data_IF_601040952444
#
_entry.id   IF_601040952444
#
_cell.length_a   1.000
_cell.length_b   1.000
_cell.length_c   1.000
_cell.angle_alpha   90.00
_cell.angle_beta   90.00
_cell.angle_gamma   90.00
#
_symmetry.space_group_name_H-M   'P 1'
#
loop_
_entity.id
_entity.type
_entity.pdbx_description
1 polymer ?
#
# COMPACT_ATOMS: atom_id res chain seq x y z
N UNK A 1 -64.13 29.67 -32.17
CA UNK A 1 -64.95 31.24 -31.71
C UNK A 1 -65.54 31.41 -30.48
N UNK A 2 -65.36 31.97 -29.37
CA UNK A 2 -66.48 32.09 -28.35
C UNK A 2 -66.46 33.55 -28.50
N UNK A 3 -67.68 34.02 -28.08
CA UNK A 3 -68.40 35.56 -27.71
C UNK A 3 -68.63 35.44 -25.99
N UNK A 4 -68.16 36.33 -25.65
CA UNK A 4 -68.11 36.79 -24.26
C UNK A 4 -68.13 38.24 -23.67
N UNK A 5 -69.48 38.36 -23.07
CA UNK A 5 -69.84 39.72 -22.75
C UNK A 5 -68.71 39.99 -21.48
N UNK A 6 -68.08 40.78 -21.68
CA UNK A 6 -67.34 41.64 -20.78
C UNK A 6 -67.46 43.07 -20.08
N UNK A 7 -67.53 43.73 -19.41
CA UNK A 7 -67.94 45.41 -18.94
C UNK A 7 -66.05 45.85 -18.51
N UNK A 8 -65.90 46.96 -19.29
CA UNK A 8 -64.46 47.93 -19.16
C UNK A 8 -64.86 49.17 -19.06
N UNK A 9 -64.59 50.07 -18.22
CA UNK A 9 -65.02 51.17 -17.75
C UNK A 9 -66.08 51.63 -17.84
N UNK A 10 -67.28 50.61 -16.89
CA UNK A 10 -68.90 51.03 -16.99
C UNK A 10 -69.56 50.21 -18.10
N UNK A 11 -68.72 49.85 -18.93
CA UNK A 11 -69.68 49.65 -20.46
C UNK A 11 -69.41 48.09 -20.93
N UNK A 12 -70.10 47.56 -21.43
CA UNK A 12 -70.34 46.30 -21.62
C UNK A 12 -69.73 46.55 -23.25
N UNK A 13 -69.31 45.58 -23.19
CA UNK A 13 -68.69 44.51 -24.89
C UNK A 13 -68.93 43.48 -24.86
N UNK A 14 -69.36 43.16 -26.01
CA UNK A 14 -68.74 41.91 -27.03
C UNK A 14 -67.53 41.16 -27.50
N UNK A 15 -66.83 40.73 -26.70
CA UNK A 15 -65.44 40.67 -27.21
C UNK A 15 -65.40 38.82 -28.04
N UNK A 16 -64.93 38.52 -29.17
CA UNK A 16 -65.12 37.68 -30.07
C UNK A 16 -63.77 37.10 -30.44
N UNK A 17 -63.36 35.90 -29.52
CA UNK A 17 -62.11 35.78 -29.52
C UNK A 17 -61.67 34.06 -30.30
N UNK A 18 -60.61 33.26 -30.26
CA UNK A 18 -60.45 31.84 -30.57
C UNK A 18 -60.42 31.44 -29.30
N UNK A 19 -59.85 32.20 -27.95
CA UNK A 19 -59.35 31.64 -26.95
C UNK A 19 -60.42 31.22 -25.90
N UNK A 20 -60.01 30.54 -24.50
CA UNK A 20 -61.42 30.29 -23.64
C UNK A 20 -62.03 31.50 -23.08
N UNK A 21 -63.40 31.31 -22.61
CA UNK A 21 -63.80 32.41 -22.07
C UNK A 21 -63.25 32.86 -20.77
N UNK A 22 -62.67 32.14 -20.14
CA UNK A 22 -61.90 32.66 -18.86
C UNK A 22 -60.54 33.54 -19.37
N UNK A 23 -60.15 33.14 -20.17
CA UNK A 23 -58.82 34.18 -20.61
C UNK A 23 -59.69 35.19 -21.41
N UNK A 24 -60.12 35.58 -22.03
CA UNK A 24 -60.91 36.43 -22.45
C UNK A 24 -61.42 37.40 -22.00
N UNK A 25 -61.89 37.05 -20.75
CA UNK A 25 -62.32 37.81 -19.26
C UNK A 25 -61.22 38.40 -18.55
N UNK A 26 -60.22 37.31 -18.86
CA UNK A 26 -58.94 37.76 -18.08
C UNK A 26 -58.21 39.56 -18.44
N UNK A 27 -58.04 38.97 -19.57
CA UNK A 27 -57.52 40.16 -20.50
C UNK A 27 -58.15 41.63 -20.48
N UNK A 28 -59.85 41.45 -20.78
CA UNK A 28 -60.65 42.64 -20.47
C UNK A 28 -60.91 42.71 -19.04
N UNK A 29 -60.38 41.99 -17.67
CA UNK A 29 -60.18 42.49 -16.35
C UNK A 29 -58.65 42.96 -16.54
N UNK A 30 -57.89 43.23 -17.17
CA UNK A 30 -56.37 43.80 -17.12
C UNK A 30 -56.55 44.61 -17.31
N UNK A 31 -57.39 44.76 -18.94
CA UNK A 31 -57.38 46.81 -19.37
C UNK A 31 -58.46 47.30 -18.75
N UNK A 32 -59.58 46.51 -17.94
CA UNK A 32 -60.35 47.56 -17.01
C UNK A 32 -59.32 48.88 -16.05
N UNK A 33 -58.73 47.45 -15.49
CA UNK A 33 -58.02 47.79 -14.13
C UNK A 33 -56.67 49.08 -14.32
N UNK A 34 -56.23 48.74 -15.99
CA UNK A 34 -55.34 49.46 -16.18
C UNK A 34 -55.91 51.09 -16.57
N UNK A 35 -57.04 50.82 -16.78
CA UNK A 35 -58.00 51.95 -17.44
C UNK A 35 -58.21 52.76 -15.93
N UNK A 36 -59.22 51.82 -15.14
CA UNK A 36 -59.46 52.92 -13.93
C UNK A 36 -58.39 53.54 -13.03
N UNK A 37 -56.89 52.83 -13.22
CA UNK A 37 -55.94 53.42 -12.89
C UNK A 37 -55.86 54.64 -13.17
N UNK A 38 -55.58 54.92 -14.60
CA UNK A 38 -55.48 55.87 -14.96
C UNK A 38 -56.18 57.00 -14.91
N UNK A 39 -57.87 56.45 -14.90
CA UNK A 39 -59.01 57.72 -14.57
C UNK A 39 -58.40 58.27 -13.09
N UNK A 40 -58.58 57.06 -12.63
CA UNK A 40 -58.25 57.55 -10.73
C UNK A 40 -56.98 58.66 -10.52
N UNK A 41 -55.98 58.56 -11.01
CA UNK A 41 -54.80 59.19 -10.85
C UNK A 41 -55.13 60.61 -12.17
N UNK A 42 -55.98 60.90 -12.58
CA UNK A 42 -56.58 62.30 -13.47
C UNK A 42 -57.82 62.14 -14.15
N UNK A 43 -58.84 62.64 -12.60
CA UNK A 43 -59.98 62.31 -13.06
C UNK A 43 -60.88 63.52 -13.93
N UNK A 44 -59.96 64.75 -14.71
CA UNK A 44 -60.54 65.00 -15.64
C UNK A 44 -60.24 64.78 -17.37
N UNK A 45 -59.36 63.56 -17.13
CA UNK A 45 -59.17 62.87 -18.28
C UNK A 45 -60.51 62.23 -18.78
N UNK A 46 -60.28 62.53 -20.59
CA UNK A 46 -61.82 61.37 -21.06
C UNK A 46 -61.27 60.39 -21.00
N UNK A 47 -62.66 59.58 -21.47
CA UNK A 47 -62.64 58.14 -21.43
C UNK A 47 -61.93 57.83 -22.78
N UNK A 48 -61.98 58.41 -23.48
CA UNK A 48 -61.28 58.63 -25.19
C UNK A 48 -59.78 58.16 -24.84
N UNK A 49 -59.26 59.35 -23.84
CA UNK A 49 -57.96 59.86 -24.02
C UNK A 49 -56.86 58.50 -22.44
N UNK A 50 -57.78 58.26 -22.00
CA UNK A 50 -58.00 57.00 -20.80
C UNK A 50 -57.73 55.83 -21.96
N UNK A 51 -58.61 55.47 -22.57
CA UNK A 51 -58.26 54.16 -23.36
C UNK A 51 -57.49 54.05 -24.69
N UNK A 52 -56.88 55.20 -24.87
CA UNK A 52 -55.45 55.29 -25.37
C UNK A 52 -54.17 55.49 -24.39
N UNK A 53 -54.34 56.05 -23.63
CA UNK A 53 -53.26 55.68 -22.72
C UNK A 53 -52.89 54.42 -21.83
N UNK A 54 -54.15 53.66 -21.96
CA UNK A 54 -54.77 52.25 -21.66
C UNK A 54 -53.58 51.37 -22.56
N UNK A 55 -53.99 51.95 -24.04
CA UNK A 55 -53.49 51.09 -25.03
C UNK A 55 -52.04 51.28 -24.75
N UNK A 56 -51.52 52.35 -24.85
CA UNK A 56 -49.95 52.65 -25.00
C UNK A 56 -49.14 51.82 -24.01
N UNK A 57 -49.93 51.77 -22.60
CA UNK A 57 -49.21 51.28 -21.75
C UNK A 57 -49.36 49.75 -21.12
N UNK A 58 -50.22 48.86 -22.34
CA UNK A 58 -50.30 47.60 -22.70
C UNK A 58 -49.47 47.10 -23.39
N UNK A 59 -49.31 47.91 -24.66
CA UNK A 59 -47.99 47.75 -25.39
C UNK A 59 -46.80 48.02 -24.92
N UNK A 60 -46.48 48.94 -23.98
CA UNK A 60 -44.99 48.95 -23.59
C UNK A 60 -44.81 47.99 -22.63
N UNK A 61 -45.41 47.67 -21.77
CA UNK A 61 -45.59 46.14 -21.11
C UNK A 61 -45.01 44.75 -21.74
N UNK A 62 -46.12 44.84 -23.00
CA UNK A 62 -45.51 43.80 -24.30
C UNK A 62 -44.21 44.02 -24.77
N UNK A 63 -43.78 45.24 -24.74
CA UNK A 63 -42.30 45.24 -25.80
C UNK A 63 -41.29 44.98 -24.61
N UNK A 64 -41.73 45.45 -22.96
CA UNK A 64 -40.84 45.10 -22.11
C UNK A 64 -40.53 43.65 -21.84
N UNK A 65 -41.88 42.70 -21.53
CA UNK A 65 -42.14 41.66 -21.74
C UNK A 65 -41.26 40.71 -22.96
N UNK A 66 -41.34 41.22 -24.09
CA UNK A 66 -40.50 40.59 -25.24
C UNK A 66 -39.12 40.65 -25.30
N UNK A 67 -38.43 41.83 -24.78
CA UNK A 67 -37.69 42.54 -24.61
C UNK A 67 -36.46 41.01 -23.46
N UNK A 68 -37.67 40.84 -22.38
CA UNK A 68 -37.30 40.25 -21.01
C UNK A 68 -37.12 38.36 -21.65
N UNK A 69 -38.07 38.17 -22.35
CA UNK A 69 -38.25 36.89 -22.96
C UNK A 69 -36.82 36.86 -23.96
N UNK A 70 -36.44 37.19 -25.01
CA UNK A 70 -35.61 37.43 -25.66
C UNK A 70 -34.09 37.00 -24.91
N UNK A 71 -33.71 38.43 -23.76
CA UNK A 71 -32.99 37.93 -23.33
C UNK A 71 -32.69 36.63 -22.30
N UNK A 72 -33.65 35.59 -21.95
CA UNK A 72 -33.63 35.09 -21.18
C UNK A 72 -33.60 33.67 -22.45
N UNK A 73 -34.18 33.97 -23.26
CA UNK A 73 -33.56 32.66 -24.34
C UNK A 73 -32.22 32.39 -24.71
N UNK A 74 -31.46 33.84 -25.01
CA UNK A 74 -30.22 33.91 -25.07
C UNK A 74 -29.43 33.62 -24.02
N UNK A 75 -29.89 33.62 -23.09
CA UNK A 75 -29.62 32.79 -21.46
C UNK A 75 -29.42 31.34 -22.35
N UNK A 76 -30.92 30.75 -21.79
CA UNK A 76 -30.74 29.75 -21.92
C UNK A 76 -29.78 29.00 -23.23
N UNK A 77 -29.78 29.35 -24.68
CA UNK A 77 -28.64 29.11 -25.29
C UNK A 77 -27.85 29.20 -24.67
N UNK A 78 -26.89 29.89 -24.40
CA UNK A 78 -25.62 30.29 -23.40
C UNK A 78 -25.50 28.85 -22.31
N UNK A 79 -26.51 28.67 -21.40
CA UNK A 79 -26.44 27.77 -20.57
C UNK A 79 -26.67 26.24 -21.36
N UNK A 80 -27.11 26.05 -22.83
CA UNK A 80 -27.07 24.60 -23.54
C UNK A 80 -25.70 24.63 -24.04
N UNK A 81 -25.16 25.43 -24.35
CA UNK A 81 -23.64 25.61 -24.70
C UNK A 81 -22.67 24.79 -23.24
N UNK A 82 -22.94 25.96 -22.64
CA UNK A 82 -22.38 25.20 -21.41
C UNK A 82 -22.39 24.20 -21.03
N UNK A 83 -23.63 23.39 -20.68
CA UNK A 83 -24.06 22.09 -20.43
C UNK A 83 -23.01 21.21 -21.08
N UNK A 84 -23.24 21.12 -22.56
CA UNK A 84 -22.34 20.26 -23.69
C UNK A 84 -21.30 20.23 -23.35
N UNK A 85 -20.18 21.85 -22.84
CA UNK A 85 -18.87 21.35 -22.80
C UNK A 85 -18.85 20.92 -21.16
N UNK A 86 -19.77 20.76 -19.98
CA UNK A 86 -19.36 20.40 -18.92
C UNK A 86 -19.97 18.79 -18.91
N UNK A 87 -20.60 18.47 -20.53
CA UNK A 87 -20.65 16.92 -20.69
C UNK A 87 -19.37 16.05 -21.60
N UNK A 88 -18.82 17.02 -21.85
CA UNK A 88 -17.26 16.94 -22.64
C UNK A 88 -16.41 16.47 -21.76
N UNK A 89 -16.26 17.15 -20.29
CA UNK A 89 -15.44 17.53 -19.86
C UNK A 89 -15.61 16.15 -18.97
N UNK A 90 -16.71 15.85 -18.45
CA UNK A 90 -17.02 14.44 -17.49
C UNK A 90 -16.77 13.42 -18.89
N UNK A 91 -16.97 13.28 -19.68
CA UNK A 91 -16.57 12.31 -20.52
C UNK A 91 -15.41 11.81 -20.36
N UNK A 92 -13.91 12.69 -20.56
CA UNK A 92 -12.71 12.88 -21.05
C UNK A 92 -12.41 12.27 -18.98
N UNK A 93 -13.23 13.23 -18.32
CA UNK A 93 -12.45 12.52 -17.07
C UNK A 93 -12.84 11.26 -16.58
N UNK A 94 -14.03 10.58 -16.90
CA UNK A 94 -14.52 9.39 -17.04
C UNK A 94 -13.04 8.44 -17.54
N UNK A 95 -12.93 8.73 -18.72
CA UNK A 95 -11.57 7.71 -19.59
C UNK A 95 -10.91 8.34 -18.98
N UNK A 96 -10.25 8.84 -18.42
CA UNK A 96 -8.62 9.26 -17.80
C UNK A 96 -8.80 8.39 -16.59
N UNK A 97 -9.80 8.37 -15.75
CA UNK A 97 -10.05 7.14 -14.35
C UNK A 97 -9.86 5.90 -14.91
N UNK A 98 -10.88 5.71 -15.32
CA UNK A 98 -10.67 4.26 -16.50
C UNK A 98 -9.19 3.94 -16.75
N UNK A 99 -8.54 4.65 -17.24
CA UNK A 99 -7.10 4.24 -18.00
C UNK A 99 -6.33 4.20 -16.64
N UNK A 100 -6.04 5.21 -15.35
CA UNK A 100 -5.63 5.02 -14.36
C UNK A 100 -5.94 3.78 -13.41
N UNK A 101 -7.35 3.89 -13.28
CA UNK A 101 -7.58 2.18 -12.59
C UNK A 101 -7.06 1.00 -13.23
N UNK A 102 -7.12 0.45 -14.54
CA UNK A 102 -6.64 -0.17 -15.18
C UNK A 102 -4.91 -0.41 -15.19
N UNK A 103 -4.62 1.33 -14.96
CA UNK A 103 -2.61 0.93 -15.22
C UNK A 103 -2.79 0.41 -13.67
N UNK A 104 -3.38 0.90 -12.33
CA UNK A 104 -3.05 0.48 -11.40
C UNK A 104 -3.49 -0.91 -10.97
N UNK A 105 -4.51 -1.42 -11.43
CA UNK A 105 -4.79 -2.81 -11.58
C UNK A 105 -3.43 -3.97 -12.22
N UNK A 106 -2.90 -3.51 -13.39
CA UNK A 106 -1.85 -3.95 -13.88
C UNK A 106 -0.72 -3.88 -13.13
N UNK A 107 -0.31 -2.64 -12.37
CA UNK A 107 0.54 -2.99 -11.48
C UNK A 107 0.41 -3.63 -10.30
N UNK A 108 -1.00 -3.81 -9.49
CA UNK A 108 -0.91 -4.54 -8.33
C UNK A 108 -0.66 -6.15 -9.19
N UNK A 109 -1.28 -6.52 -10.58
CA UNK A 109 -0.87 -7.45 -11.19
C UNK A 109 0.52 -8.29 -10.79
N UNK A 110 0.98 -7.31 -10.90
CA UNK A 110 2.85 -7.49 -11.35
C UNK A 110 3.54 -7.47 -10.35
N UNK A 111 2.85 -6.71 -8.95
CA UNK A 111 3.35 -6.83 -7.77
C UNK A 111 3.31 -8.17 -7.02
N UNK A 112 2.09 -8.20 -6.89
CA UNK A 112 1.57 -10.24 -7.22
C UNK A 112 2.66 -11.20 -7.71
N UNK A 113 2.47 -11.53 -8.95
CA UNK A 113 3.31 -11.87 -10.20
C UNK A 113 5.00 -12.19 -9.49
N UNK A 114 5.18 -11.17 -8.92
CA UNK A 114 6.36 -10.53 -8.49
C UNK A 114 6.56 -11.91 -7.16
N UNK A 115 7.07 -12.56 -7.69
CA UNK A 115 7.40 -14.06 -6.45
C UNK A 115 8.32 -13.45 -5.21
N UNK A 116 8.55 -12.52 -4.89
CA UNK A 116 9.49 -11.70 -3.97
C UNK A 116 9.14 -12.35 -2.59
N UNK A 117 7.47 -12.83 -2.42
CA UNK A 117 7.49 -13.11 -0.99
C UNK A 117 7.51 -14.66 -0.81
N UNK A 118 7.71 -15.23 -2.43
CA UNK A 118 7.53 -16.84 -1.91
C UNK A 118 9.40 -17.13 -2.22
N UNK A 119 10.35 -16.27 -2.68
CA UNK A 119 11.37 -16.16 -3.19
C UNK A 119 12.05 -15.98 -1.55
N UNK A 120 11.67 -14.89 -0.88
CA UNK A 120 11.97 -14.13 0.16
C UNK A 120 12.12 -15.90 1.91
N UNK A 121 10.63 -15.89 1.73
CA UNK A 121 10.53 -17.17 2.24
C UNK A 121 11.69 -18.74 1.91
N UNK A 122 11.77 -18.80 0.78
CA UNK A 122 12.39 -19.69 0.54
C UNK A 122 14.14 -19.83 0.49
N UNK A 123 14.70 -17.79 0.74
CA UNK A 123 16.00 -18.22 1.09
C UNK A 123 15.71 -18.05 2.24
N UNK A 124 15.02 -17.55 3.54
CA UNK A 124 14.99 -17.52 4.95
C UNK A 124 15.19 -18.92 5.31
N UNK A 125 14.22 -19.83 4.93
CA UNK A 125 14.31 -21.31 4.81
C UNK A 125 16.22 -21.71 4.62
N UNK A 126 16.64 -21.47 3.65
CA UNK A 126 18.13 -21.85 3.67
C UNK A 126 19.02 -21.27 4.13
N UNK A 127 19.00 -20.06 4.97
CA UNK A 127 19.75 -19.19 5.76
C UNK A 127 19.61 -19.62 7.18
N UNK A 128 18.38 -20.27 7.85
CA UNK A 128 18.01 -21.05 8.91
C UNK A 128 18.76 -22.41 8.99
N UNK A 129 18.60 -23.42 7.71
CA UNK A 129 19.41 -24.53 7.70
C UNK A 129 20.62 -24.43 8.26
N UNK A 130 21.33 -23.36 6.86
CA UNK A 130 22.89 -23.08 6.92
C UNK A 130 23.23 -22.38 8.65
N UNK A 131 22.82 -21.55 9.19
CA UNK A 131 22.73 -21.17 10.16
C UNK A 131 22.61 -22.45 11.15
N UNK A 132 22.16 -23.31 11.12
CA UNK A 132 22.01 -24.28 12.17
C UNK A 132 23.45 -25.68 11.81
N UNK A 133 23.39 -25.27 10.95
CA UNK A 133 24.72 -26.24 10.11
C UNK A 133 26.09 -25.37 10.69
N UNK A 134 25.94 -24.32 10.51
CA UNK A 134 27.03 -23.42 11.04
C UNK A 134 27.59 -23.64 12.25
N UNK A 135 26.16 -23.77 13.22
CA UNK A 135 26.51 -24.18 15.02
C UNK A 135 27.22 -25.77 14.97
N UNK A 136 26.49 -26.28 14.50
CA UNK A 136 26.81 -28.16 14.67
C UNK A 136 28.37 -27.82 14.39
N UNK A 137 29.03 -27.69 13.50
CA UNK A 137 30.32 -27.68 12.89
C UNK A 137 31.10 -26.90 13.96
N UNK A 138 30.70 -25.53 14.60
CA UNK A 138 31.22 -24.89 15.26
C UNK A 138 31.32 -25.87 16.43
N UNK A 139 30.58 -26.35 16.98
CA UNK A 139 30.45 -27.25 17.93
C UNK A 139 31.43 -28.35 17.99
N UNK A 140 31.40 -29.12 17.04
CA UNK A 140 32.52 -30.28 16.49
C UNK A 140 33.65 -29.61 16.08
N UNK A 141 33.89 -28.33 15.99
CA UNK A 141 35.36 -27.93 16.21
C UNK A 141 35.78 -27.82 17.52
N UNK A 142 34.84 -26.98 18.52
CA UNK A 142 35.18 -27.00 19.72
C UNK A 142 36.05 -28.36 20.66
N UNK A 143 34.64 -29.35 20.23
CA UNK A 143 35.18 -30.32 20.67
C UNK A 143 36.59 -31.28 19.97
N UNK A 144 36.79 -31.16 18.81
CA UNK A 144 38.01 -31.35 18.35
C UNK A 144 39.18 -30.81 18.66
N UNK A 145 39.58 -29.59 19.35
CA UNK A 145 40.58 -29.16 19.66
C UNK A 145 40.33 -29.29 21.17
N UNK A 146 39.16 -29.65 22.34
CA UNK A 146 39.56 -30.41 23.40
C UNK A 146 40.49 -31.48 22.97
N UNK A 147 39.37 -32.83 22.44
CA UNK A 147 40.12 -34.15 22.27
C UNK A 147 42.06 -33.71 21.73
N UNK A 148 42.23 -32.57 20.61
CA UNK A 148 43.88 -32.74 20.72
C UNK A 148 44.22 -32.15 21.41
N UNK A 149 44.09 -31.29 22.78
CA UNK A 149 44.92 -30.44 23.37
C UNK A 149 45.16 -32.10 24.58
N UNK A 150 43.72 -33.11 25.13
CA UNK A 150 44.48 -34.00 25.47
C UNK A 150 45.27 -35.19 24.94
N UNK A 151 44.93 -35.27 23.74
CA UNK A 151 45.85 -36.24 22.97
C UNK A 151 47.43 -35.90 23.21
N UNK A 152 47.46 -34.74 23.16
CA UNK A 152 48.56 -33.78 23.18
C UNK A 152 48.94 -33.98 24.42
N UNK A 153 48.15 -33.59 25.63
CA UNK A 153 48.86 -33.89 27.26
C UNK A 153 49.43 -35.74 27.04
N UNK A 154 48.25 -36.60 26.86
CA UNK A 154 48.97 -37.87 27.20
C UNK A 154 50.00 -38.16 26.36
N UNK A 155 50.08 -37.81 25.38
CA UNK A 155 51.40 -37.85 24.26
C UNK A 155 52.85 -37.12 25.10
N UNK A 156 52.93 -36.02 25.74
CA UNK A 156 53.90 -35.68 26.73
C UNK A 156 54.16 -36.58 28.00
N UNK A 157 53.04 -36.88 28.79
CA UNK A 157 52.81 -38.21 29.75
C UNK A 157 53.55 -39.55 29.44
N UNK A 158 53.26 -39.63 28.02
CA UNK A 158 53.83 -41.55 27.35
C UNK A 158 55.14 -41.00 26.92
N UNK A 159 55.60 -39.82 27.26
CA UNK A 159 57.17 -39.98 26.57
C UNK A 159 58.02 -39.81 27.83
N UNK A 160 57.45 -39.17 28.54
CA UNK A 160 57.49 -39.10 30.02
C UNK A 160 57.87 -40.53 30.81
N UNK A 161 56.93 -41.19 31.21
CA UNK A 161 56.64 -43.14 31.31
C UNK A 161 57.94 -43.44 30.78
N UNK A 162 57.73 -43.59 29.47
CA UNK A 162 58.84 -44.24 27.80
C UNK A 162 60.22 -43.91 28.49
N UNK A 163 60.20 -42.57 29.18
CA UNK A 163 61.88 -42.21 29.29
C UNK A 163 62.54 -43.23 30.60
N UNK A 164 61.24 -42.81 31.38
CA UNK A 164 61.41 -43.63 33.39
C UNK A 164 61.43 -44.87 32.95
N UNK A 165 60.89 -45.46 32.27
CA UNK A 165 61.11 -46.84 31.82
C UNK A 165 62.40 -47.45 31.62
N UNK A 166 62.36 -46.62 30.63
CA UNK A 166 64.09 -46.54 30.05
C UNK A 166 65.30 -47.08 31.27
N UNK A 167 65.01 -45.62 31.77
CA UNK A 167 66.55 -45.29 33.37
C UNK A 167 66.32 -46.83 33.88
N UNK A 168 64.94 -47.51 34.21
CA UNK A 168 64.17 -48.72 35.09
C UNK A 168 65.38 -49.50 34.71
N UNK A 169 65.05 -49.67 33.33
CA UNK A 169 65.63 -50.70 32.36
C UNK A 169 67.18 -51.19 32.64
N UNK A 170 68.22 -49.79 32.35
CA UNK A 170 69.13 -49.84 32.64
C UNK A 170 69.42 -49.89 33.99
N UNK A 171 68.91 -49.74 35.15
CA UNK A 171 69.71 -49.74 36.41
C UNK A 171 69.31 -51.44 36.54
N UNK A 172 68.36 -52.15 36.18
CA UNK A 172 68.03 -53.21 36.13
C UNK A 172 69.15 -53.97 35.56
N UNK A 173 69.13 -53.66 34.36
CA UNK A 173 70.61 -54.50 33.55
C UNK A 173 71.99 -54.35 34.66
N UNK A 174 72.00 -53.43 34.90
CA UNK A 174 73.32 -52.65 35.60
C UNK A 174 73.54 -54.03 37.20
N UNK A 175 72.25 -54.31 37.39
CA UNK A 175 72.75 -55.22 38.53
C UNK A 175 72.34 -56.57 38.14
N UNK A 176 71.92 -56.72 37.32
CA UNK A 176 72.15 -58.48 36.61
C UNK A 176 73.36 -58.59 36.28
N UNK A 177 73.94 -57.28 35.59
CA UNK A 177 75.60 -57.52 35.47
C UNK A 177 76.10 -57.41 36.55
N UNK A 178 75.97 -56.93 37.66
CA UNK A 178 76.59 -57.55 38.52
C UNK A 178 76.22 -58.52 39.82
N UNK A 179 74.86 -58.83 39.60
CA UNK A 179 74.85 -60.27 40.40
C UNK A 179 75.63 -61.89 39.49
N UNK A 180 75.65 -61.48 38.09
CA UNK A 180 76.32 -61.99 37.27
C UNK A 180 78.00 -62.51 37.33
N UNK A 181 78.42 -61.48 37.92
CA UNK A 181 79.97 -61.26 38.22
C UNK A 181 80.06 -62.00 39.36
N UNK A 182 79.43 -61.82 40.42
CA UNK A 182 79.17 -62.10 41.30
C UNK A 182 78.73 -63.71 41.63
N UNK A 183 77.82 -64.15 40.84
CA UNK A 183 78.35 -65.58 40.87
C UNK A 183 78.74 -65.99 40.08
N UNK A 184 79.25 -65.79 39.25
CA UNK A 184 81.11 -66.14 38.91
C UNK A 184 81.76 -66.28 39.84
N UNK A 185 82.05 -65.28 40.48
CA UNK A 185 83.35 -65.49 41.51
C UNK A 185 82.76 -66.35 42.72
N UNK A 186 81.43 -66.71 43.12
CA UNK A 186 80.85 -67.94 44.18
C UNK A 186 81.46 -69.18 43.77
N UNK A 187 80.84 -69.22 42.28
CA UNK A 187 81.37 -70.40 41.27
C UNK A 187 82.99 -70.57 41.19
N UNK A 188 83.84 -69.33 41.28
CA UNK A 188 85.39 -69.55 41.43
C UNK A 188 85.55 -69.79 42.75
N UNK A 189 84.87 -69.71 43.64
CA UNK A 189 85.18 -69.83 45.59
C UNK A 189 85.08 -71.35 45.69
N UNK A 190 83.88 -71.38 44.84
CA UNK A 190 83.29 -73.10 45.32
C UNK A 190 83.65 -73.88 44.73
N UNK A 191 84.88 -73.40 43.67
CA UNK A 191 85.23 -75.04 42.84
C UNK A 191 86.33 -75.35 43.46
N UNK A 192 86.11 -76.91 43.44
CA UNK A 192 87.42 -77.57 44.66
C UNK A 192 88.60 -78.14 44.14
N UNK A 193 88.92 -77.43 42.77
CA UNK A 193 90.13 -77.10 42.20
C UNK A 193 91.00 -76.62 42.42
N UNK A 194 90.40 -75.10 42.98
CA UNK A 194 91.68 -74.34 43.87
C UNK A 194 91.87 -73.75 45.30
N UNK A 195 90.92 -74.64 45.96
CA UNK A 195 91.31 -74.78 47.17
C UNK A 195 91.66 -75.70 48.31
N UNK A 196 92.67 -76.48 47.54
CA UNK A 196 93.67 -77.43 48.40
C UNK A 196 94.75 -76.80 48.00
N UNK A 197 95.44 -76.61 48.86
CA UNK A 197 96.52 -76.98 49.80
C UNK A 197 97.60 -78.10 48.31
N UNK A 198 99.20 -77.49 48.93
CA UNK A 198 99.65 -77.45 49.83
C UNK A 198 100.09 -79.03 50.03
N UNK A 199 100.79 -79.93 49.63
CA UNK A 199 101.54 -80.77 49.97
C UNK A 199 101.90 -82.12 49.34
N UNK A 200 102.99 -81.73 48.93
CA UNK A 200 104.06 -83.07 48.91
C UNK A 200 105.09 -83.01 48.10
N UNK A 201 106.43 -82.64 48.60
CA UNK A 201 107.86 -83.20 48.21
C UNK A 201 107.94 -83.09 46.59
#
# INVERSE_FOLDING_TARGET
MNIVTVTINDVDYNLKGEENDEYLRKVADYVDKKMKAIIQSNPRLSGTAAAVLTAINVVDDLFKCEASYKGLNEDIEVYKVKDKEYEEQIAALKELVAKVQGENQELLQMVNDNKVEENLKAKEAELTSLKQEVEKLKEELAKNKSDFEAYKAENKELKFQLQTARYKIIDLQNKLVENQINLVKVKKMNNPLINNEKGKK
#
